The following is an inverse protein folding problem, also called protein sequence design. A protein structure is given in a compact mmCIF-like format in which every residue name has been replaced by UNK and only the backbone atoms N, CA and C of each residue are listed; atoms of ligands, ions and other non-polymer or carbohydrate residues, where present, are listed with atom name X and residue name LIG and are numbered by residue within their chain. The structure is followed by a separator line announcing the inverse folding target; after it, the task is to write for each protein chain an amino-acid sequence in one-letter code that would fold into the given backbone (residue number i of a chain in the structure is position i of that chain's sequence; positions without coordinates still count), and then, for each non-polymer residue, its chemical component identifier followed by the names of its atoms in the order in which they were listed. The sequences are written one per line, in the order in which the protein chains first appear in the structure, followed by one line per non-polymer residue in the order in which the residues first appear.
data_IF_877587844543
#
_entry.id   IF_877587844543
#
_cell.length_a   1.000
_cell.length_b   1.000
_cell.length_c   1.000
_cell.angle_alpha   90.00
_cell.angle_beta   90.00
_cell.angle_gamma   90.00
#
_symmetry.space_group_name_H-M   'P 1'
#
loop_
_entity.id
_entity.type
_entity.pdbx_description
1 polymer ?
#
# COMPACT_ATOMS: atom_id res chain seq x y z
N UNK A 1 -3.18 -29.38 -15.92
CA UNK A 1 -2.12 -30.22 -16.75
C UNK A 1 -0.41 -29.75 -16.00
N UNK A 2 -0.16 -30.43 -15.22
CA UNK A 2 1.35 -29.94 -14.75
C UNK A 2 2.43 -30.52 -15.67
N UNK A 3 2.85 -29.40 -16.27
CA UNK A 3 3.90 -29.70 -17.53
C UNK A 3 5.02 -30.73 -16.67
N UNK A 4 5.83 -31.65 -17.13
CA UNK A 4 7.14 -32.33 -16.76
C UNK A 4 7.75 -31.11 -16.93
N UNK A 5 9.23 -31.88 -15.90
CA UNK A 5 10.40 -30.85 -15.86
C UNK A 5 11.12 -30.45 -17.17
N UNK A 6 10.77 -31.72 -18.04
CA UNK A 6 12.03 -32.05 -19.50
C UNK A 6 11.25 -30.89 -20.63
N UNK A 7 9.61 -30.67 -20.49
CA UNK A 7 8.80 -29.68 -21.10
C UNK A 7 9.60 -28.38 -20.59
N UNK A 8 9.65 -28.03 -19.53
CA UNK A 8 10.03 -27.01 -18.98
C UNK A 8 11.66 -26.05 -19.59
N UNK A 9 12.40 -27.71 -19.49
CA UNK A 9 13.76 -27.46 -19.72
C UNK A 9 13.45 -27.37 -21.48
N UNK A 10 12.97 -27.64 -22.61
CA UNK A 10 12.95 -27.11 -23.61
C UNK A 10 12.54 -25.73 -24.22
N UNK A 11 11.40 -26.02 -22.91
CA UNK A 11 10.93 -24.22 -23.15
C UNK A 11 12.08 -22.97 -22.85
N UNK A 12 12.87 -23.07 -22.99
CA UNK A 12 14.03 -22.03 -22.45
C UNK A 12 13.48 -20.74 -23.31
N UNK A 13 12.97 -19.64 -22.44
CA UNK A 13 12.78 -18.32 -23.01
C UNK A 13 14.11 -17.42 -23.75
N UNK A 14 14.30 -17.09 -24.70
CA UNK A 14 14.94 -16.21 -25.52
C UNK A 14 16.01 -15.33 -24.73
N UNK A 15 15.49 -14.26 -23.78
CA UNK A 15 16.31 -13.85 -22.79
C UNK A 15 17.07 -14.43 -21.81
N UNK A 16 16.52 -15.60 -21.65
CA UNK A 16 17.49 -16.68 -20.97
C UNK A 16 17.92 -17.98 -21.49
N UNK A 17 18.17 -17.58 -22.73
CA UNK A 17 18.93 -18.74 -23.48
C UNK A 17 20.31 -18.55 -23.10
N UNK A 18 21.06 -17.54 -23.21
CA UNK A 18 22.07 -17.61 -23.00
C UNK A 18 22.86 -18.31 -21.19
N UNK A 19 21.83 -18.30 -20.28
CA UNK A 19 21.84 -18.92 -18.83
C UNK A 19 21.79 -20.30 -18.74
N UNK A 20 21.33 -21.42 -19.72
CA UNK A 20 20.57 -22.91 -19.88
C UNK A 20 20.44 -23.27 -17.83
N UNK A 21 21.99 -22.81 -17.31
CA UNK A 21 21.73 -23.54 -16.39
C UNK A 21 21.24 -22.61 -15.08
N UNK A 22 20.89 -21.85 -14.80
CA UNK A 22 20.21 -20.69 -14.32
C UNK A 22 19.08 -20.98 -14.29
N UNK A 23 18.23 -21.34 -15.82
CA UNK A 23 17.29 -22.33 -16.09
C UNK A 23 16.58 -23.40 -15.87
N UNK A 24 17.44 -24.28 -15.56
CA UNK A 24 17.35 -25.56 -14.58
C UNK A 24 17.11 -25.42 -13.22
N UNK A 25 18.01 -24.38 -12.41
CA UNK A 25 17.49 -24.12 -11.15
C UNK A 25 16.59 -23.85 -10.95
N UNK A 26 15.47 -22.87 -11.75
CA UNK A 26 14.43 -22.62 -11.82
C UNK A 26 13.36 -23.29 -12.01
N UNK A 27 13.92 -23.69 -13.15
CA UNK A 27 12.60 -25.37 -13.24
C UNK A 27 12.54 -26.39 -12.00
N UNK A 28 13.90 -26.66 -11.62
CA UNK A 28 14.08 -27.51 -10.61
C UNK A 28 13.44 -27.25 -8.84
N UNK A 29 13.08 -25.79 -8.75
CA UNK A 29 12.51 -25.11 -8.12
C UNK A 29 10.88 -25.04 -8.14
N UNK A 30 10.60 -25.01 -9.33
CA UNK A 30 9.23 -25.16 -9.81
C UNK A 30 8.47 -26.33 -10.20
N UNK A 31 9.58 -27.22 -10.22
CA UNK A 31 8.89 -28.69 -10.20
C UNK A 31 9.47 -29.41 -9.04
N UNK A 32 10.09 -28.51 -8.16
CA UNK A 32 9.95 -29.68 -6.12
C UNK A 32 8.31 -29.79 -5.92
N UNK A 33 8.11 -31.09 -5.23
CA UNK A 33 6.85 -31.38 -5.07
C UNK A 33 6.09 -30.77 -4.00
N UNK A 34 6.78 -29.74 -3.03
CA UNK A 34 6.19 -28.26 -2.25
C UNK A 34 5.61 -27.57 -3.04
N UNK A 35 6.60 -27.22 -3.99
CA UNK A 35 6.46 -25.61 -4.35
C UNK A 35 5.08 -25.47 -4.98
N UNK A 36 4.35 -26.62 -5.83
CA UNK A 36 3.06 -26.25 -5.95
C UNK A 36 1.74 -26.07 -4.95
N UNK A 37 2.17 -26.71 -4.00
CA UNK A 37 1.45 -26.39 -2.25
C UNK A 37 1.79 -25.56 -1.92
N UNK A 38 3.12 -24.96 -1.94
CA UNK A 38 3.61 -23.49 -1.02
C UNK A 38 3.02 -22.72 -1.80
N UNK A 39 3.17 -22.31 -3.49
CA UNK A 39 2.58 -21.23 -4.27
C UNK A 39 0.90 -21.20 -4.11
N UNK A 40 0.51 -22.25 -4.23
CA UNK A 40 -1.16 -22.26 -3.81
C UNK A 40 -1.34 -21.88 -2.83
N UNK A 41 -0.55 -22.30 -1.32
CA UNK A 41 -0.84 -21.33 -0.10
C UNK A 41 -0.58 -19.74 0.12
N UNK A 42 0.65 -19.93 -1.37
CA UNK A 42 0.64 -17.99 -0.96
C UNK A 42 -0.22 -17.70 -1.87
N UNK A 43 -0.87 -18.15 -2.85
CA UNK A 43 -1.92 -17.65 -3.68
C UNK A 43 -3.48 -17.47 -2.27
N UNK A 44 -3.73 -18.45 -2.36
CA UNK A 44 -4.42 -18.63 -1.09
C UNK A 44 -4.63 -17.22 -0.01
N UNK A 45 -3.18 -16.90 0.54
CA UNK A 45 -2.97 -16.10 1.79
C UNK A 45 -3.19 -14.60 0.71
N UNK A 46 -3.04 -14.40 -0.53
CA UNK A 46 -3.39 -12.96 -1.39
C UNK A 46 -4.35 -12.69 -1.40
N UNK A 47 -5.09 -14.30 -1.96
CA UNK A 47 -7.36 -13.63 -2.19
C UNK A 47 -7.79 -13.79 -0.95
N UNK A 48 -7.80 -14.19 0.64
CA UNK A 48 -8.07 -13.92 1.86
C UNK A 48 -7.84 -12.94 1.61
N UNK A 49 -6.51 -11.76 1.85
CA UNK A 49 -5.89 -10.23 1.75
C UNK A 49 -6.82 -9.46 0.98
N UNK A 50 -7.31 -9.86 -0.30
CA UNK A 50 -8.66 -9.28 -1.15
C UNK A 50 -9.92 -9.38 -0.42
N UNK A 51 -9.56 -8.42 0.82
CA UNK A 51 -10.35 -7.66 1.30
C UNK A 51 -11.73 -7.29 -0.19
N UNK A 52 -12.72 -6.77 0.75
CA UNK A 52 -13.72 -6.29 -0.29
C UNK A 52 -12.99 -4.88 -0.64
N UNK A 53 -12.81 -4.23 -1.71
CA UNK A 53 -11.52 -2.93 -2.10
C UNK A 53 -12.56 -2.91 -3.48
N UNK A 54 -13.50 -3.68 -3.97
CA UNK A 54 -13.96 -3.87 -5.28
C UNK A 54 -15.21 -3.33 -5.26
N UNK A 55 -16.03 -2.98 -4.46
CA UNK A 55 -17.37 -2.47 -4.24
C UNK A 55 -17.59 -1.18 -3.53
N UNK A 56 -18.09 -0.57 -4.50
CA UNK A 56 -17.99 1.30 -4.32
C UNK A 56 -18.91 1.67 -3.26
N UNK A 57 -19.02 1.58 -1.64
CA UNK A 57 -19.00 1.81 -0.90
C UNK A 57 -18.14 3.39 -0.55
N UNK A 58 -18.81 4.21 0.07
CA UNK A 58 -17.62 4.98 0.20
C UNK A 58 -17.23 4.81 1.87
N UNK A 59 -15.96 4.50 1.49
CA UNK A 59 -15.44 4.22 3.31
C UNK A 59 -15.40 5.77 3.87
N UNK A 60 -15.94 5.55 5.44
CA UNK A 60 -15.79 6.67 5.74
C UNK A 60 -14.40 6.91 6.92
N UNK A 61 -13.72 7.82 6.97
CA UNK A 61 -12.54 7.90 7.88
C UNK A 61 -12.68 7.59 9.19
N UNK A 62 -14.14 7.52 9.77
CA UNK A 62 -14.28 7.11 11.04
C UNK A 62 -14.53 5.65 10.97
N UNK A 63 -14.31 4.96 10.37
CA UNK A 63 -14.48 3.26 10.57
C UNK A 63 -13.56 2.86 11.20
N UNK A 64 -13.84 1.82 12.01
CA UNK A 64 -12.69 0.96 12.56
C UNK A 64 -11.54 0.53 12.00
N UNK A 65 -9.94 0.64 12.56
CA UNK A 65 -9.34 -0.10 11.59
C UNK A 65 -9.72 -1.93 11.37
N UNK A 66 -10.36 -2.02 11.99
CA UNK A 66 -11.02 -3.69 11.84
C UNK A 66 -11.61 -3.49 10.35
N UNK A 67 -12.20 -2.50 9.87
CA UNK A 67 -13.07 -2.58 8.34
C UNK A 67 -12.29 -2.38 7.05
N UNK A 68 -11.07 -1.81 7.54
CA UNK A 68 -10.09 -2.20 6.55
C UNK A 68 -9.09 -3.22 6.41
N UNK A 69 -9.18 -4.11 4.79
CA UNK A 69 -8.67 -4.96 4.53
C UNK A 69 -6.82 -5.05 4.50
N UNK A 70 -6.37 -3.51 4.25
CA UNK A 70 -5.08 -2.75 4.25
C UNK A 70 -4.73 -2.33 4.76
N UNK A 71 -4.60 -2.37 6.33
CA UNK A 71 -4.04 -1.16 6.92
C UNK A 71 -2.95 -0.47 6.86
N UNK A 72 -2.43 -0.27 5.67
CA UNK A 72 -1.59 1.29 5.03
C UNK A 72 -2.79 2.35 4.62
N UNK A 73 -4.41 1.74 4.76
CA UNK A 73 -5.25 2.59 4.10
C UNK A 73 -5.34 3.56 5.04
N UNK A 74 -5.26 3.32 6.62
CA UNK A 74 -6.15 3.99 7.52
C UNK A 74 -4.70 4.94 7.99
N UNK A 75 -3.66 4.62 8.37
CA UNK A 75 -2.80 5.35 8.48
C UNK A 75 -2.37 6.70 7.34
N UNK A 76 -2.34 6.01 5.86
CA UNK A 76 -2.75 6.94 4.46
C UNK A 76 -3.80 7.73 4.50
N UNK A 77 -4.85 7.57 5.26
CA UNK A 77 -6.17 8.77 5.22
C UNK A 77 -5.89 9.33 6.34
N UNK A 78 -5.65 9.19 7.69
CA UNK A 78 -5.31 9.83 8.61
C UNK A 78 -4.15 10.93 7.90
N UNK A 79 -3.06 10.44 7.57
CA UNK A 79 -2.25 11.46 6.85
C UNK A 79 -2.63 12.12 6.16
N UNK A 80 -3.62 11.88 5.29
CA UNK A 80 -4.28 12.88 4.40
C UNK A 80 -4.78 13.98 4.75
N UNK A 81 -5.91 13.17 5.60
CA UNK A 81 -7.05 14.33 6.38
C UNK A 81 -6.26 15.35 6.91
N UNK A 82 -4.85 15.09 8.14
CA UNK A 82 -4.25 15.99 8.92
C UNK A 82 -3.09 17.42 7.66
N UNK A 83 -2.86 16.54 6.84
CA UNK A 83 -2.10 17.41 5.67
C UNK A 83 -3.18 18.64 4.95
N UNK A 84 -4.44 17.96 4.58
CA UNK A 84 -5.57 18.47 3.91
C UNK A 84 -6.02 19.59 5.26
N UNK A 85 -6.00 19.54 6.31
CA UNK A 85 -6.40 20.68 7.48
C UNK A 85 -5.17 21.68 7.18
N UNK A 86 -3.74 21.24 7.05
CA UNK A 86 -3.18 22.15 7.49
C UNK A 86 -2.76 23.02 6.06
N UNK A 87 -3.09 22.41 5.17
CA UNK A 87 -3.14 23.56 3.37
C UNK A 87 -4.74 24.04 3.08
N UNK A 88 -5.87 23.51 3.76
CA UNK A 88 -7.45 24.10 3.41
C UNK A 88 -7.73 25.00 4.57
N UNK A 89 -7.43 24.60 5.99
CA UNK A 89 -8.32 24.99 6.94
C UNK A 89 -8.92 23.69 7.98
N UNK A 90 -8.81 24.03 9.23
CA UNK A 90 -9.07 22.46 9.83
C UNK A 90 -10.74 22.47 9.68
N UNK A 91 -11.66 23.42 9.10
CA UNK A 91 -12.96 22.66 8.51
C UNK A 91 -12.69 21.83 7.31
N UNK A 92 -11.56 21.79 6.65
CA UNK A 92 -12.12 20.87 5.76
C UNK A 92 -12.35 19.95 6.03
N UNK A 93 -12.80 19.34 4.82
CA UNK A 93 -14.16 17.30 4.79
C UNK A 93 -13.27 17.05 4.19
N UNK A 94 -12.41 16.48 4.00
CA UNK A 94 -12.10 15.38 2.71
C UNK A 94 -12.89 14.70 2.06
N UNK A 95 -14.25 14.49 2.94
CA UNK A 95 -15.02 13.81 1.84
C UNK A 95 -15.63 14.46 0.75
N UNK A 96 -15.51 16.32 0.73
CA UNK A 96 -16.72 16.65 0.27
C UNK A 96 -15.86 17.61 -0.76
N UNK A 97 -14.72 17.46 -1.28
CA UNK A 97 -13.50 17.76 -2.00
C UNK A 97 -12.85 16.38 -2.71
N UNK A 98 -12.75 16.28 -4.25
CA UNK A 98 -11.80 15.67 -5.06
C UNK A 98 -10.24 15.44 -4.28
N UNK A 99 -9.66 14.26 -4.44
CA UNK A 99 -8.33 14.07 -3.67
C UNK A 99 -7.20 15.47 -4.07
N UNK A 100 -6.89 16.16 -3.23
CA UNK A 100 -5.28 17.04 -3.83
C UNK A 100 -4.66 16.40 -3.93
N UNK A 101 -3.73 16.09 -5.21
CA UNK A 101 -2.87 15.77 -5.48
C UNK A 101 -1.94 16.44 -4.70
N UNK A 102 -1.62 17.49 -4.70
CA UNK A 102 -0.66 18.34 -3.65
C UNK A 102 -0.42 17.80 -2.34
N UNK A 103 -1.51 17.62 -1.51
CA UNK A 103 -1.98 17.18 -0.31
C UNK A 103 -1.41 15.78 -0.31
N UNK A 104 -1.34 15.21 -1.27
CA UNK A 104 -1.12 13.19 -1.27
C UNK A 104 0.11 13.26 -1.77
N UNK A 105 0.76 14.46 -2.72
CA UNK A 105 2.30 13.92 -2.50
C UNK A 105 3.18 14.86 -1.39
N UNK A 106 2.63 15.65 -0.42
CA UNK A 106 3.07 16.30 1.00
C UNK A 106 2.66 14.73 1.96
N UNK A 107 1.60 14.67 2.04
CA UNK A 107 1.45 13.26 3.14
C UNK A 107 2.23 12.11 2.77
N UNK A 108 2.28 11.68 1.47
CA UNK A 108 3.14 10.59 1.36
C UNK A 108 4.72 10.47 0.91
N UNK A 109 4.77 11.50 1.25
CA UNK A 109 6.69 12.08 0.81
C UNK A 109 6.57 11.65 -0.84
N UNK A 110 5.56 11.92 -1.56
CA UNK A 110 5.90 11.43 -2.74
C UNK A 110 5.39 10.21 -3.81
N UNK A 111 6.15 9.73 -4.62
CA UNK A 111 5.83 8.47 -5.39
C UNK A 111 6.56 7.76 -5.12
N UNK A 112 6.39 6.40 -4.43
CA UNK A 112 7.26 5.36 -4.41
C UNK A 112 6.90 4.07 -5.46
N UNK A 113 8.37 3.71 -5.72
CA UNK A 113 8.22 3.21 -7.14
C UNK A 113 7.02 3.32 -8.09
N UNK A 114 6.90 4.73 -8.18
CA UNK A 114 6.20 5.13 -9.41
C UNK A 114 4.69 5.37 -8.54
N UNK A 115 4.39 4.94 -7.98
CA UNK A 115 3.18 4.91 -7.48
C UNK A 115 2.83 5.73 -5.93
N UNK A 116 1.48 6.41 -6.03
CA UNK A 116 0.90 7.17 -5.26
C UNK A 116 0.90 6.51 -4.01
N UNK A 117 0.73 7.23 -2.99
CA UNK A 117 0.61 7.20 -1.58
C UNK A 117 -0.65 6.48 -1.12
N UNK A 118 -1.97 7.59 -2.14
CA UNK A 118 -3.17 7.40 -1.61
C UNK A 118 -3.51 7.46 -3.11
N UNK A 119 -5.75 7.22 -3.84
CA UNK A 119 -5.29 7.37 -5.11
C UNK A 119 -4.85 7.25 -6.06
N UNK A 120 -4.08 6.18 -6.08
CA UNK A 120 -3.49 5.77 -7.24
C UNK A 120 -3.85 5.66 -8.62
N UNK A 121 -4.91 5.01 -8.64
CA UNK A 121 -5.84 4.94 -10.14
C UNK A 121 -6.79 6.31 -10.04
N UNK A 122 -7.20 6.98 -9.60
CA UNK A 122 -8.10 8.37 -9.35
C UNK A 122 -7.43 9.39 -9.52
N UNK A 123 -6.18 9.42 -9.44
CA UNK A 123 -5.21 10.73 -9.71
C UNK A 123 -3.97 10.80 -10.63
N UNK A 124 -4.78 12.06 -11.65
CA UNK A 124 -3.91 12.21 -12.86
C UNK A 124 -2.18 12.36 -12.87
N UNK A 125 -1.74 11.66 -13.22
CA UNK A 125 -0.36 11.74 -12.90
C UNK A 125 0.36 13.06 -13.86
N UNK A 126 -0.05 13.48 -14.96
CA UNK A 126 0.23 14.30 -16.08
C UNK A 126 0.20 16.29 -15.09
N UNK A 127 -0.71 15.90 -14.71
CA UNK A 127 -1.03 17.37 -14.13
C UNK A 127 -0.90 17.67 -12.21
N UNK A 128 -0.27 16.24 -12.07
CA UNK A 128 0.52 16.40 -10.92
C UNK A 128 1.33 16.91 -10.34
N UNK A 129 1.86 17.97 -9.93
CA UNK A 129 3.64 18.53 -9.65
C UNK A 129 4.36 17.71 -8.81
N UNK A 130 5.68 16.90 -9.35
CA UNK A 130 6.73 16.39 -8.68
C UNK A 130 7.29 16.86 -7.05
N UNK A 131 7.30 16.07 -6.08
CA UNK A 131 8.17 16.44 -5.17
C UNK A 131 9.09 17.94 -5.07
N UNK A 132 10.20 17.63 -6.18
CA UNK A 132 11.01 18.58 -6.05
C UNK A 132 10.00 19.70 -6.72
N UNK A 133 9.14 20.27 -7.21
CA UNK A 133 8.05 20.99 -7.66
C UNK A 133 7.76 21.76 -6.25
N UNK A 134 7.42 21.01 -5.69
CA UNK A 134 6.60 21.43 -4.52
C UNK A 134 7.41 22.38 -3.71
N UNK A 135 8.82 21.57 -3.47
CA UNK A 135 9.78 21.97 -2.73
C UNK A 135 10.34 23.48 -3.00
N UNK A 136 10.12 23.44 -4.53
CA UNK A 136 10.48 25.08 -4.89
C UNK A 136 9.46 25.86 -4.67
N UNK A 137 8.42 25.20 -4.94
CA UNK A 137 7.54 26.04 -4.12
C UNK A 137 7.16 26.61 -2.85
N UNK A 138 7.61 25.83 -2.18
CA UNK A 138 7.04 26.27 -1.00
C UNK A 138 7.94 27.13 -0.15
N UNK A 139 7.47 28.14 0.28
CA UNK A 139 8.02 29.19 1.33
C UNK A 139 8.45 28.62 2.84
N UNK A 140 9.14 29.27 3.48
CA UNK A 140 10.10 28.64 4.87
C UNK A 140 8.60 28.27 5.81
N UNK A 141 7.32 28.84 5.75
CA UNK A 141 6.32 28.76 6.00
C UNK A 141 5.22 27.52 6.20
N UNK A 142 5.79 27.24 4.99
CA UNK A 142 4.42 26.02 4.25
C UNK A 142 4.07 24.94 5.26
N UNK A 143 3.15 24.30 4.42
CA UNK A 143 2.53 22.74 5.00
C UNK A 143 4.13 21.92 5.01
N UNK A 144 4.22 20.91 6.19
CA UNK A 144 5.46 20.25 5.42
C UNK A 144 5.66 18.97 5.22
N UNK A 145 6.58 18.23 4.09
CA UNK A 145 6.39 16.89 3.87
C UNK A 145 6.56 16.00 4.49
N UNK A 146 5.45 14.99 4.90
CA UNK A 146 5.44 14.45 5.76
C UNK A 146 6.27 12.82 5.18
N UNK A 147 6.83 12.29 6.40
CA UNK A 147 7.69 10.77 5.74
C UNK A 147 6.87 9.99 5.98
N UNK A 148 6.90 8.88 4.62
CA UNK A 148 5.45 7.76 4.82
C UNK A 148 6.50 7.21 6.09
N UNK A 149 5.44 6.41 6.43
CA UNK A 149 5.52 4.87 7.77
C UNK A 149 6.19 3.97 6.85
N UNK A 150 7.59 3.34 7.45
CA UNK A 150 7.77 2.20 7.25
C UNK A 150 6.77 1.13 7.75
N UNK A 151 6.86 0.02 6.75
CA UNK A 151 5.84 -1.04 7.39
C UNK A 151 5.63 -1.57 8.59
N UNK A 152 7.38 -1.89 9.05
CA UNK A 152 7.84 -1.85 10.69
C UNK A 152 6.68 -0.67 11.67
N UNK A 153 6.95 0.52 11.53
CA UNK A 153 6.27 1.98 11.66
C UNK A 153 4.73 1.51 11.77
N UNK A 154 4.45 0.79 11.02
CA UNK A 154 2.68 0.73 11.25
C UNK A 154 2.53 -0.23 11.56
N UNK A 155 3.05 -1.25 12.12
CA UNK A 155 3.15 -2.09 12.54
C UNK A 155 3.11 -1.98 13.86
N UNK A 156 4.14 -1.22 14.59
CA UNK A 156 4.20 -0.70 15.98
C UNK A 156 3.20 -0.14 16.16
N UNK A 157 2.43 0.90 15.28
CA UNK A 157 1.65 1.95 16.13
C UNK A 157 0.16 0.59 16.42
N UNK A 158 0.10 0.05 15.47
CA UNK A 158 -1.42 -0.82 15.23
C UNK A 158 -1.11 -1.74 16.71
N UNK A 159 -0.06 -2.34 16.77
CA UNK A 159 0.12 -2.97 18.39
C UNK A 159 -0.44 -1.75 19.94
N UNK A 160 0.33 -0.99 19.27
CA UNK A 160 0.26 0.37 20.58
C UNK A 160 -1.24 1.04 20.45
N UNK A 161 -1.98 0.98 19.27
CA UNK A 161 -3.50 1.24 19.00
C UNK A 161 -4.45 0.12 19.84
N UNK A 162 -3.89 -0.94 19.39
CA UNK A 162 -4.78 -2.41 20.09
C UNK A 162 -4.73 -2.68 21.50
N UNK A 163 -3.08 -1.85 22.08
CA UNK A 163 -2.78 -1.68 23.31
C UNK A 163 -3.83 -1.06 24.05
N UNK A 164 -4.08 0.37 23.44
CA UNK A 164 -4.58 1.85 24.36
C UNK A 164 -6.05 0.85 23.97
N UNK A 165 -6.58 0.62 23.12
CA UNK A 165 -7.95 0.00 23.02
C UNK A 165 -8.11 -1.31 23.78
N UNK A 166 -7.52 -1.96 24.13
CA UNK A 166 -7.62 -3.00 24.79
C UNK A 166 -7.42 -2.88 26.64
N UNK A 167 -6.86 -1.50 27.12
CA UNK A 167 -6.85 -0.99 28.41
C UNK A 167 -7.62 -0.18 28.48
N UNK A 168 -8.48 0.73 27.29
CA UNK A 168 -9.37 1.27 27.34
C UNK A 168 -11.06 0.23 26.99
N UNK A 169 -11.27 -0.57 26.78
CA UNK A 169 -12.29 -1.63 27.06
C UNK A 169 -11.98 -2.77 28.84
N UNK A 170 -10.79 -2.65 29.14
CA UNK A 170 -10.51 -3.21 30.30
C UNK A 170 -11.29 -2.33 31.31
N UNK A 171 -11.05 -0.68 31.59
CA UNK A 171 -11.03 0.44 32.27
C UNK A 171 -12.75 0.47 32.04
N UNK A 172 -13.42 -0.04 31.06
CA UNK A 172 -14.96 0.43 30.53
C UNK A 172 -16.27 -0.80 31.35
N UNK A 173 -14.77 -1.64 31.20
CA UNK A 173 -15.73 -3.13 32.21
C UNK A 173 -15.25 -3.29 33.64
N UNK A 174 -14.50 -2.38 34.25
CA UNK A 174 -14.42 -2.35 35.93
C UNK A 174 -15.13 -1.11 35.92
#
# INVERSE_FOLDING_TARGET
MRLMKEEYLEAIPWWMAAHRECWKVLVDKWCAEDWAAMHEACRQRRLMMQGQGDGGHPLQSEDPPEAYSNLSIHSCLSSYSEVAKEVHGQDYDPRSHDLDRKVVMRAGGGKKHGRYYLGDSVIDTASTPTLSQIHAQSVSDGPSIRQRPTATQALQAQLEEERIRREQLKATLA
#
